data_IF_353186209701
#
_entry.id   IF_353186209701
#
_cell.length_a   1.000
_cell.length_b   1.000
_cell.length_c   1.000
_cell.angle_alpha   90.00
_cell.angle_beta   90.00
_cell.angle_gamma   90.00
#
_symmetry.space_group_name_H-M   'P 1'
#
loop_
_entity.id
_entity.type
_entity.pdbx_description
1 polymer ?
#
# COMPACT_ATOMS: atom_id res chain seq x y z
N UNK A 1 17.77 -2.78 -25.40
CA UNK A 1 16.84 -2.22 -24.92
C UNK A 1 16.60 -2.28 -23.59
N UNK A 2 16.85 -1.06 -22.55
CA UNK A 2 16.50 -1.67 -20.90
C UNK A 2 15.35 -1.93 -20.45
N UNK A 3 14.63 -2.70 -20.52
CA UNK A 3 13.43 -3.11 -19.43
C UNK A 3 14.08 -2.78 -18.15
N UNK A 4 12.79 -1.67 -17.46
CA UNK A 4 12.82 -1.56 -16.13
C UNK A 4 11.79 -2.05 -15.28
N UNK A 5 11.94 -2.98 -13.99
CA UNK A 5 11.02 -3.23 -13.66
C UNK A 5 11.05 -2.44 -11.93
N UNK A 6 10.55 -2.72 -11.34
CA UNK A 6 10.15 -2.31 -10.09
C UNK A 6 8.67 -2.97 -9.16
N UNK A 7 9.23 -3.21 -7.52
CA UNK A 7 7.95 -3.84 -6.81
C UNK A 7 6.97 -2.85 -6.37
N UNK A 8 5.80 -3.04 -6.19
CA UNK A 8 5.15 -1.93 -5.38
C UNK A 8 4.37 -2.44 -4.49
N UNK A 9 4.05 -2.20 -3.05
CA UNK A 9 3.35 -2.91 -2.10
C UNK A 9 2.26 -1.79 -1.96
N UNK A 10 0.79 -2.43 -1.59
CA UNK A 10 -0.19 -1.27 -1.28
C UNK A 10 -0.92 -2.10 -0.01
N UNK A 11 -0.06 -0.84 0.97
CA UNK A 11 -0.94 -1.29 2.60
C UNK A 11 -1.85 -0.48 2.93
N UNK A 12 -2.67 -0.58 3.69
CA UNK A 12 -4.08 0.13 4.26
C UNK A 12 -4.72 -1.03 5.38
N UNK A 13 -5.72 0.15 6.00
CA UNK A 13 -6.98 -1.07 6.74
C UNK A 13 -7.32 -1.31 5.95
N UNK A 14 -8.33 -2.48 6.62
CA UNK A 14 -9.45 -3.61 5.98
C UNK A 14 -10.67 -2.57 4.86
N UNK A 15 -10.68 -2.86 3.87
CA UNK A 15 -12.13 -1.59 3.10
C UNK A 15 -11.51 -0.26 2.82
N UNK A 16 -10.01 -0.28 2.84
CA UNK A 16 -10.02 1.48 2.07
C UNK A 16 -9.91 1.80 0.42
N UNK A 17 -9.97 0.44 0.52
CA UNK A 17 -10.08 0.46 -1.20
C UNK A 17 -8.89 -0.38 -1.75
N UNK A 18 -8.08 -1.16 -1.38
CA UNK A 18 -6.75 -1.39 -1.76
C UNK A 18 -7.20 -2.26 -3.25
N UNK A 19 -8.08 -3.03 -3.12
CA UNK A 19 -8.53 -4.08 -4.10
C UNK A 19 -8.78 -3.24 -5.49
N UNK A 20 -9.86 -1.92 -5.24
CA UNK A 20 -10.45 -1.29 -5.96
C UNK A 20 -9.61 -0.13 -6.85
N UNK A 21 -8.60 0.15 -5.88
CA UNK A 21 -7.49 0.89 -6.98
C UNK A 21 -6.29 0.04 -7.45
N UNK A 22 -6.17 -1.18 -7.37
CA UNK A 22 -5.64 -2.08 -7.96
C UNK A 22 -5.92 -2.78 -9.16
N UNK A 23 -7.59 -2.62 -8.92
CA UNK A 23 -8.22 -3.02 -10.56
C UNK A 23 -8.30 -1.69 -11.34
N UNK A 24 -8.15 -0.63 -10.81
CA UNK A 24 -8.27 0.35 -11.73
C UNK A 24 -7.16 0.95 -12.00
N UNK A 25 -5.58 0.28 -11.58
CA UNK A 25 -4.34 0.68 -11.93
C UNK A 25 -4.11 -0.32 -13.05
N UNK A 26 -4.68 -1.94 -13.27
CA UNK A 26 -4.41 -2.97 -14.08
C UNK A 26 -5.13 -3.35 -15.24
N UNK A 27 -5.84 -1.89 -15.04
CA UNK A 27 -7.11 -1.44 -16.50
C UNK A 27 -7.84 -2.66 -16.54
N UNK A 28 -8.50 -3.26 -15.84
CA UNK A 28 -9.64 -4.97 -15.67
C UNK A 28 -8.70 -5.93 -16.16
N UNK A 29 -9.94 -7.16 -15.20
CA UNK A 29 -9.27 -8.48 -14.75
C UNK A 29 -7.31 -8.53 -14.61
N UNK A 30 -7.32 -8.73 -13.29
CA UNK A 30 -6.10 -9.18 -12.93
C UNK A 30 -5.99 -10.79 -13.16
N UNK A 31 -5.74 -11.06 -14.38
CA UNK A 31 -5.48 -13.23 -14.58
C UNK A 31 -3.82 -12.66 -13.31
N UNK A 32 -4.02 -13.28 -12.68
CA UNK A 32 -3.67 -13.98 -12.10
C UNK A 32 -2.62 -14.79 -12.23
N UNK A 33 -1.98 -14.86 -13.77
CA UNK A 33 -0.90 -15.97 -13.37
C UNK A 33 0.51 -15.91 -12.61
N UNK A 34 -0.02 -15.94 -11.76
CA UNK A 34 1.36 -16.29 -10.76
C UNK A 34 1.56 -17.54 -11.07
N UNK A 35 2.26 -17.93 -11.80
CA UNK A 35 3.03 -18.83 -12.06
C UNK A 35 4.06 -18.84 -10.02
N UNK A 36 3.66 -19.63 -9.98
CA UNK A 36 4.56 -19.97 -8.22
C UNK A 36 5.82 -20.13 -8.60
N UNK A 37 6.90 -19.22 -9.21
CA UNK A 37 8.59 -19.41 -9.27
C UNK A 37 8.73 -19.13 -7.33
N UNK A 38 8.76 -20.29 -7.05
CA UNK A 38 9.73 -20.91 -5.87
C UNK A 38 10.76 -19.54 -5.42
N UNK A 39 10.61 -18.83 -6.02
CA UNK A 39 11.79 -17.41 -5.81
C UNK A 39 11.12 -16.18 -4.90
N UNK A 40 9.47 -16.04 -5.30
CA UNK A 40 9.23 -14.74 -4.36
C UNK A 40 8.05 -15.21 -3.25
N UNK A 41 8.90 -14.58 -2.16
CA UNK A 41 8.71 -15.17 -0.70
C UNK A 41 6.83 -14.22 -0.65
N UNK A 42 6.40 -13.54 -1.70
CA UNK A 42 5.30 -12.20 -1.66
C UNK A 42 4.33 -13.09 -2.50
N UNK A 43 3.32 -12.75 -2.36
CA UNK A 43 1.99 -13.02 -3.50
C UNK A 43 2.13 -11.85 -4.28
N UNK A 44 2.47 -11.86 -5.63
CA UNK A 44 1.79 -11.03 -6.72
C UNK A 44 0.13 -10.78 -7.08
N UNK A 45 -0.14 -9.38 -6.90
CA UNK A 45 -1.35 -9.08 -7.57
C UNK A 45 -1.87 -9.18 -8.71
N UNK A 46 -0.50 -8.33 -9.01
CA UNK A 46 -1.03 -8.30 -10.59
C UNK A 46 0.41 -7.51 -11.16
N UNK A 47 0.91 -7.16 -12.40
CA UNK A 47 1.28 -6.64 -13.21
C UNK A 47 1.29 -6.36 -14.17
N UNK A 48 1.42 -4.79 -14.03
CA UNK A 48 1.42 -3.80 -15.13
C UNK A 48 2.23 -2.92 -16.17
N UNK A 49 2.18 -3.34 -16.98
CA UNK A 49 3.57 -3.06 -17.93
C UNK A 49 3.03 -1.92 -18.77
N UNK A 50 3.65 -0.94 -18.98
CA UNK A 50 3.77 0.55 -20.02
C UNK A 50 4.81 0.98 -20.00
N UNK A 51 5.23 0.24 -21.54
CA UNK A 51 6.10 0.49 -22.72
C UNK A 51 7.50 -0.96 -22.11
N UNK A 52 8.57 0.34 -21.93
CA UNK A 52 9.48 -1.04 -21.32
C UNK A 52 9.60 -1.45 -19.97
N UNK A 53 8.85 -0.60 -19.12
CA UNK A 53 8.85 -0.65 -17.39
C UNK A 53 7.26 -1.26 -17.01
N UNK A 54 8.12 -2.27 -16.50
CA UNK A 54 6.63 -3.21 -15.38
C UNK A 54 6.78 -2.92 -13.95
N UNK A 55 5.76 -2.40 -13.56
CA UNK A 55 5.22 -2.63 -12.09
C UNK A 55 4.34 -3.65 -11.60
N UNK A 56 5.20 -4.65 -10.05
CA UNK A 56 4.65 -5.30 -10.04
C UNK A 56 4.02 -5.25 -8.63
N UNK A 57 2.60 -5.49 -8.56
CA UNK A 57 2.11 -5.23 -7.02
C UNK A 57 2.07 -6.41 -6.23
N UNK A 58 2.42 -6.11 -5.09
CA UNK A 58 2.72 -7.26 -4.52
C UNK A 58 1.83 -7.21 -2.59
N UNK A 59 1.27 -7.70 -2.86
CA UNK A 59 0.32 -8.36 -1.46
C UNK A 59 0.79 -7.95 -0.39
N UNK A 60 -0.15 -7.07 0.60
CA UNK A 60 0.58 -7.13 2.16
C UNK A 60 -0.50 -7.71 2.83
N UNK A 61 -0.05 -8.67 4.21
CA UNK A 61 -0.62 -9.33 4.46
C UNK A 61 -1.98 -8.79 5.28
N UNK A 62 -3.17 -8.63 5.60
CA UNK A 62 -4.41 -7.84 5.88
C UNK A 62 -4.11 -7.54 7.46
N UNK A 63 -3.82 -6.16 7.88
CA UNK A 63 -3.35 -5.60 8.98
C UNK A 63 -5.21 -5.78 9.52
N UNK A 64 -5.52 -6.58 10.41
CA UNK A 64 -6.80 -7.00 11.14
C UNK A 64 -7.00 -6.63 12.74
N UNK A 65 -7.98 -5.61 13.07
CA UNK A 65 -7.85 -5.21 14.53
C UNK A 65 -8.48 -6.33 15.61
N UNK A 66 -8.95 -7.17 14.82
CA UNK A 66 -9.74 -8.63 15.88
C UNK A 66 -8.98 -9.70 16.16
N UNK A 67 -7.77 -9.62 15.88
CA UNK A 67 -7.18 -11.00 16.13
C UNK A 67 -6.11 -10.97 17.07
N UNK A 68 -5.48 -12.28 17.88
CA UNK A 68 -4.64 -12.09 19.02
C UNK A 68 -3.44 -10.90 18.89
N UNK A 69 -2.79 -10.71 20.29
CA UNK A 69 -1.59 -9.70 19.73
C UNK A 69 -0.63 -10.96 19.20
N UNK A 70 -0.46 -12.35 19.72
CA UNK A 70 0.56 -13.04 18.66
C UNK A 70 0.62 -12.98 17.66
N UNK A 71 -0.46 -13.22 17.04
CA UNK A 71 -1.06 -12.86 15.18
C UNK A 71 -0.55 -11.64 14.45
N UNK A 72 -0.99 -10.63 15.44
CA UNK A 72 -0.60 -9.26 15.00
C UNK A 72 0.62 -9.19 14.59
N UNK A 73 1.68 -9.94 16.04
CA UNK A 73 3.00 -9.93 15.93
C UNK A 73 3.98 -10.37 14.61
N UNK A 74 3.16 -11.46 14.50
CA UNK A 74 3.46 -12.38 12.82
C UNK A 74 2.60 -11.42 12.34
N UNK A 75 1.63 -11.18 11.84
CA UNK A 75 0.86 -10.29 10.44
C UNK A 75 2.10 -8.69 10.00
N UNK A 76 2.16 -8.42 11.68
CA UNK A 76 2.98 -7.18 11.07
C UNK A 76 4.69 -7.01 11.06
N UNK A 77 5.11 -8.24 11.30
CA UNK A 77 6.38 -8.77 10.60
C UNK A 77 6.91 -9.41 9.34
N UNK A 78 5.05 -9.61 8.87
CA UNK A 78 5.26 -10.00 7.93
C UNK A 78 4.96 -9.46 6.80
N UNK A 79 4.05 -7.95 7.01
CA UNK A 79 3.73 -6.95 5.99
C UNK A 79 4.68 -6.15 6.05
N UNK A 80 6.40 -6.00 7.30
CA UNK A 80 7.00 -5.58 7.03
C UNK A 80 8.35 -6.15 6.05
N UNK A 81 8.18 -7.03 5.87
CA UNK A 81 9.02 -8.13 4.99
C UNK A 81 8.55 -7.64 3.53
N UNK A 82 7.47 -7.65 3.37
CA UNK A 82 6.66 -7.00 2.00
C UNK A 82 7.59 -5.97 1.75
N UNK A 83 7.30 -4.92 2.99
CA UNK A 83 7.64 -3.55 2.51
C UNK A 83 9.33 -3.39 2.19
N UNK A 84 10.29 -3.90 2.84
CA UNK A 84 11.27 -4.11 2.32
C UNK A 84 11.80 -4.88 1.20
N UNK A 85 11.31 -5.10 0.76
CA UNK A 85 10.95 -6.27 -0.40
C UNK A 85 10.22 -5.17 -2.38
N UNK A 86 9.94 -4.25 -1.33
CA UNK A 86 9.03 -3.08 -2.30
C UNK A 86 10.23 -2.22 -2.64
N UNK A 87 10.10 -1.53 -3.97
CA UNK A 87 10.64 -0.33 -4.33
C UNK A 87 10.08 0.69 -3.81
N UNK A 88 8.64 0.69 -3.78
CA UNK A 88 7.96 1.66 -3.44
C UNK A 88 6.49 1.04 -3.00
N UNK A 89 6.03 2.25 -1.99
CA UNK A 89 5.29 2.02 -1.09
C UNK A 89 3.81 2.42 -1.40
N UNK A 90 2.75 1.87 -1.13
CA UNK A 90 1.41 2.78 -1.48
C UNK A 90 0.32 2.76 -0.08
N UNK A 91 0.74 3.83 0.64
CA UNK A 91 -0.07 3.81 1.88
C UNK A 91 -1.59 4.59 1.56
N UNK A 92 -2.24 3.61 1.66
CA UNK A 92 -3.86 3.86 1.06
C UNK A 92 -4.49 4.57 2.34
N UNK A 93 -5.00 5.61 2.51
CA UNK A 93 -5.99 6.01 3.68
C UNK A 93 -7.27 6.12 3.07
N UNK A 94 -8.47 6.38 3.85
CA UNK A 94 -10.13 7.06 3.28
C UNK A 94 -10.05 8.51 3.89
N UNK A 95 -10.55 9.03 3.09
CA UNK A 95 -10.99 10.62 3.53
C UNK A 95 -9.98 11.03 4.47
N UNK A 96 -10.55 12.10 5.59
CA UNK A 96 -9.52 13.12 6.42
C UNK A 96 -9.34 12.18 7.87
N UNK A 97 -9.70 11.08 7.90
CA UNK A 97 -9.60 9.98 9.06
C UNK A 97 -8.47 9.48 9.22
N UNK A 98 -7.57 9.10 10.13
CA UNK A 98 -6.80 8.70 10.50
C UNK A 98 -7.15 8.13 11.96
N UNK A 99 -7.55 6.63 11.99
CA UNK A 99 -7.56 5.84 12.85
C UNK A 99 -6.62 5.28 13.66
N UNK A 100 -6.94 3.60 14.45
CA UNK A 100 -5.82 3.60 15.25
C UNK A 100 -5.75 2.14 14.23
N UNK A 101 -6.06 1.62 13.31
CA UNK A 101 -5.24 0.83 12.15
C UNK A 101 -4.38 1.70 11.90
N UNK A 102 -4.70 2.93 11.07
CA UNK A 102 -3.70 3.83 10.12
C UNK A 102 -2.71 4.39 10.81
N UNK A 103 -2.61 4.56 11.94
CA UNK A 103 -1.89 5.10 12.82
C UNK A 103 -0.97 3.28 13.30
N UNK A 104 -1.18 2.47 13.35
CA UNK A 104 -0.19 1.23 12.70
C UNK A 104 0.31 1.08 11.75
N UNK A 105 -0.13 0.97 10.88
CA UNK A 105 0.39 1.01 9.82
C UNK A 105 1.29 2.17 9.85
N UNK A 106 1.45 3.32 10.08
CA UNK A 106 1.95 4.59 9.92
C UNK A 106 3.41 4.39 10.68
N UNK A 107 2.93 3.53 12.02
CA UNK A 107 3.94 3.01 12.57
C UNK A 107 5.26 1.92 12.17
N UNK A 108 4.57 1.14 11.35
CA UNK A 108 5.30 0.29 10.35
C UNK A 108 6.13 1.04 9.64
N UNK A 109 5.60 1.78 8.82
CA UNK A 109 6.40 2.69 7.64
C UNK A 109 7.19 3.59 8.62
N UNK A 110 7.47 4.00 9.36
CA UNK A 110 8.03 4.60 10.13
C UNK A 110 9.65 3.96 9.96
N UNK A 111 9.42 2.62 10.42
CA UNK A 111 10.62 2.13 10.32
C UNK A 111 11.35 1.60 8.84
N UNK A 112 10.76 1.61 8.32
CA UNK A 112 11.43 1.56 7.26
C UNK A 112 11.98 2.92 5.93
N UNK A 113 12.87 2.80 5.41
CA UNK A 113 13.85 3.60 4.25
C UNK A 113 13.35 3.84 2.44
N UNK A 114 12.25 2.39 2.61
CA UNK A 114 11.44 2.82 1.12
C UNK A 114 10.53 3.95 1.23
N UNK A 115 10.73 4.19 -0.23
CA UNK A 115 9.83 5.89 -0.35
C UNK A 115 8.27 5.21 -0.10
N UNK A 116 7.62 5.93 0.80
CA UNK A 116 6.24 5.89 0.41
C UNK A 116 5.31 7.19 -0.18
N UNK A 117 4.47 6.82 -0.79
CA UNK A 117 3.56 7.51 -1.37
C UNK A 117 1.90 7.31 -0.85
N UNK A 118 1.66 8.47 -0.16
CA UNK A 118 0.20 8.40 0.57
C UNK A 118 -0.93 8.14 -0.26
N UNK A 119 -1.73 7.53 -0.34
CA UNK A 119 -3.12 8.08 -1.28
C UNK A 119 -4.39 7.87 -0.54
N UNK A 120 -4.76 9.57 -0.56
CA UNK A 120 -6.10 9.61 -0.02
C UNK A 120 -7.12 8.97 -0.90
N UNK A 121 -7.78 7.81 -0.69
CA UNK A 121 -8.87 7.44 -1.09
C UNK A 121 -10.36 7.98 -0.76
N UNK A 122 -11.62 7.84 -1.46
CA UNK A 122 -12.96 8.24 -0.82
C UNK A 122 -13.13 9.26 -0.88
N UNK A 123 -12.40 10.69 -1.66
CA UNK A 123 -12.75 11.93 -1.50
C UNK A 123 -13.58 12.59 -1.52
N UNK A 124 -14.02 11.66 -3.19
CA UNK A 124 -15.52 12.31 -3.35
C UNK A 124 -16.61 12.06 -2.38
N UNK A 125 -16.67 11.14 -0.92
CA UNK A 125 -17.64 11.04 -0.11
C UNK A 125 -17.04 12.58 1.14
N UNK A 126 -16.12 13.53 0.50
CA UNK A 126 -16.16 14.50 1.43
C UNK A 126 -17.34 15.62 0.85
N UNK A 127 -17.87 16.58 1.47
CA UNK A 127 -18.58 17.62 1.55
C UNK A 127 -17.80 18.67 0.92
N UNK A 128 -16.51 18.68 2.14
CA UNK A 128 -15.23 19.72 2.07
C UNK A 128 -14.31 19.60 1.65
N UNK A 129 -13.53 19.21 0.75
CA UNK A 129 -12.30 19.09 0.15
C UNK A 129 -11.07 20.03 0.97
N UNK A 130 -11.78 21.25 1.31
CA UNK A 130 -10.41 21.91 1.85
C UNK A 130 -9.78 21.66 3.70
N UNK A 131 -10.83 20.37 3.91
CA UNK A 131 -10.59 19.71 5.15
C UNK A 131 -9.56 18.93 4.94
N UNK A 132 -9.36 18.45 3.74
CA UNK A 132 -8.00 17.86 3.23
C UNK A 132 -6.61 18.15 3.74
N UNK A 133 -6.68 19.69 3.87
CA UNK A 133 -5.37 19.80 4.13
C UNK A 133 -4.76 20.15 4.94
N UNK A 134 -5.68 20.15 6.35
CA UNK A 134 -4.82 19.92 7.28
C UNK A 134 -4.39 18.20 7.96
N UNK A 135 -5.18 17.60 7.12
CA UNK A 135 -4.89 15.86 7.18
C UNK A 135 -3.60 15.62 6.07
N UNK A 136 -3.55 16.29 4.96
CA UNK A 136 -2.57 16.27 3.97
C UNK A 136 -1.11 16.40 4.82
N UNK A 137 -0.59 17.29 6.08
CA UNK A 137 -0.01 18.23 6.27
C UNK A 137 0.56 16.83 7.56
N UNK A 138 -0.02 16.19 7.95
CA UNK A 138 0.24 15.42 9.21
C UNK A 138 1.14 14.01 8.05
N UNK A 139 0.48 13.11 7.11
CA UNK A 139 1.69 12.45 6.94
C UNK A 139 3.03 13.14 6.23
N UNK A 140 2.69 14.43 5.68
CA UNK A 140 3.61 14.67 5.40
C UNK A 140 5.14 15.00 6.50
N UNK A 141 4.84 14.99 8.03
CA UNK A 141 5.28 15.33 8.57
C UNK A 141 6.41 14.42 9.55
N UNK A 142 5.82 13.11 8.18
CA UNK A 142 7.08 12.29 8.29
C UNK A 142 7.84 11.87 7.39
N UNK A 143 9.30 12.14 7.69
CA UNK A 143 10.35 12.50 6.80
C UNK A 143 10.27 11.68 5.48
N UNK A 144 9.60 10.82 5.24
CA UNK A 144 9.34 9.66 4.19
C UNK A 144 7.97 9.77 3.19
N UNK A 145 7.31 10.11 3.58
CA UNK A 145 5.61 9.87 2.85
C UNK A 145 5.62 11.62 2.15
N UNK A 146 5.51 10.99 1.05
CA UNK A 146 5.27 12.18 -0.25
C UNK A 146 3.11 12.11 -0.19
N UNK A 147 2.36 13.29 -0.27
CA UNK A 147 1.40 13.02 -0.54
C UNK A 147 1.10 13.50 -2.07
N UNK A 148 0.64 13.14 -2.39
CA UNK A 148 0.42 12.79 -3.75
C UNK A 148 -1.57 13.16 -4.03
#
# INVERSE_FOLDING_TARGET
>A
MSTRSGYVSIIGKPNVGKSTLLNELLEKKISITADKSQTTRNNIMGIKTHGETQIIFLDTPGIHSKKTKVLNKVLNKSAQGVIEDSDLVLFLVQRNQLDELDQKVLDILKGTDQQVICVINKIDQLTDKQKLLPFIERPVSYTHLRAH
#
